data_IF_744093738269
#
_entry.id   IF_744093738269
#
_cell.length_a   1.000
_cell.length_b   1.000
_cell.length_c   1.000
_cell.angle_alpha   90.00
_cell.angle_beta   90.00
_cell.angle_gamma   90.00
#
_symmetry.space_group_name_H-M   'P 1'
#
loop_
_entity.id
_entity.type
_entity.pdbx_description
1 polymer ?
#
# COMPACT_ATOMS: atom_id res chain seq x y z
N UNK A 1 -10.11 33.63 -35.50
CA UNK A 1 -10.69 32.96 -35.19
C UNK A 1 -9.48 31.82 -34.52
N UNK A 2 -8.23 32.27 -33.95
CA UNK A 2 -7.14 31.74 -32.79
C UNK A 2 -7.53 31.48 -31.82
N UNK A 3 -8.61 32.81 -30.98
CA UNK A 3 -8.59 32.09 -29.26
C UNK A 3 -10.03 31.66 -29.09
N UNK A 4 -10.57 30.73 -29.95
CA UNK A 4 -11.47 29.97 -29.71
C UNK A 4 -11.27 28.22 -29.53
N UNK A 5 -9.93 27.96 -29.86
CA UNK A 5 -9.29 26.89 -30.11
C UNK A 5 -8.26 26.74 -29.16
N UNK A 6 -8.11 28.31 -28.97
CA UNK A 6 -6.79 27.72 -27.27
C UNK A 6 -7.92 27.54 -25.66
N UNK A 7 -8.90 28.17 -25.90
CA UNK A 7 -10.00 27.74 -24.85
C UNK A 7 -10.49 26.41 -24.57
N UNK A 8 -10.76 26.10 -25.85
CA UNK A 8 -11.25 24.25 -26.11
C UNK A 8 -10.29 23.50 -25.20
N UNK A 9 -9.17 23.54 -25.53
CA UNK A 9 -7.86 22.43 -25.05
C UNK A 9 -7.92 22.61 -23.64
N UNK A 10 -7.94 23.93 -23.14
CA UNK A 10 -7.93 24.02 -21.49
C UNK A 10 -8.99 23.44 -20.53
N UNK A 11 -10.23 23.49 -21.14
CA UNK A 11 -11.59 22.78 -20.50
C UNK A 11 -11.44 21.27 -21.04
N UNK A 12 -10.91 20.98 -22.22
CA UNK A 12 -10.49 19.37 -22.22
C UNK A 12 -9.46 19.06 -21.47
N UNK A 13 -8.37 19.80 -20.67
CA UNK A 13 -7.60 19.44 -19.87
C UNK A 13 -8.02 19.55 -18.19
N UNK A 14 -8.85 20.19 -18.34
CA UNK A 14 -9.45 20.34 -16.98
C UNK A 14 -10.38 19.22 -16.35
N UNK A 15 -11.00 18.89 -17.52
CA UNK A 15 -12.41 17.76 -17.39
C UNK A 15 -11.64 16.67 -17.62
N UNK A 16 -10.61 15.78 -17.77
CA UNK A 16 -10.11 14.66 -17.52
C UNK A 16 -9.93 14.11 -16.27
N UNK A 17 -10.71 13.26 -16.10
CA UNK A 17 -10.06 12.54 -14.87
C UNK A 17 -9.29 11.69 -15.02
N UNK A 18 -8.44 12.14 -14.15
CA UNK A 18 -7.63 11.75 -13.71
C UNK A 18 -7.60 10.51 -12.89
N UNK A 19 -7.83 9.74 -13.87
CA UNK A 19 -7.48 8.11 -13.93
C UNK A 19 -6.01 7.79 -14.58
N UNK A 20 -5.25 7.67 -13.52
CA UNK A 20 -3.66 7.53 -14.04
C UNK A 20 -3.55 6.17 -13.63
N UNK A 21 -4.33 5.09 -14.81
CA UNK A 21 -3.27 4.14 -14.50
C UNK A 21 -1.91 3.82 -14.49
N UNK A 22 -1.43 3.82 -13.63
CA UNK A 22 0.42 4.04 -13.38
C UNK A 22 0.62 2.16 -14.02
N UNK A 23 0.64 2.37 -14.61
CA UNK A 23 1.71 1.50 -15.45
C UNK A 23 1.48 -0.32 -15.00
N UNK A 24 0.82 -0.81 -16.89
CA UNK A 24 1.05 -1.98 -17.06
C UNK A 24 2.47 -2.92 -17.03
N UNK A 25 2.99 -3.55 -15.88
CA UNK A 25 4.69 -3.78 -16.36
C UNK A 25 4.68 -4.62 -17.96
N UNK A 26 5.59 -4.30 -18.38
CA UNK A 26 6.30 -5.03 -19.68
C UNK A 26 6.29 -6.29 -19.60
N UNK A 27 5.69 -7.20 -19.27
CA UNK A 27 4.74 -8.27 -18.71
C UNK A 27 5.20 -9.53 -18.49
N UNK A 28 5.68 -9.78 -19.43
CA UNK A 28 6.01 -11.39 -19.93
C UNK A 28 6.87 -12.36 -18.96
N UNK A 29 8.15 -12.45 -19.18
CA UNK A 29 9.48 -12.95 -18.75
C UNK A 29 9.77 -12.41 -16.90
N UNK A 30 9.38 -10.90 -16.94
CA UNK A 30 9.86 -10.48 -15.53
C UNK A 30 8.71 -11.01 -14.71
N UNK A 31 7.50 -11.12 -15.05
CA UNK A 31 6.21 -11.59 -14.25
C UNK A 31 6.32 -12.83 -13.76
N UNK A 32 6.63 -13.97 -14.81
CA UNK A 32 6.87 -15.09 -14.19
C UNK A 32 7.80 -15.43 -12.96
N UNK A 33 8.99 -14.83 -13.51
CA UNK A 33 10.38 -15.44 -12.50
C UNK A 33 9.67 -14.86 -10.78
N UNK A 34 9.16 -13.59 -11.01
CA UNK A 34 8.64 -12.65 -9.70
C UNK A 34 7.64 -13.59 -9.02
N UNK A 35 6.44 -13.81 -9.59
CA UNK A 35 5.37 -14.71 -9.37
C UNK A 35 6.04 -16.13 -8.59
N UNK A 36 6.85 -16.74 -9.71
CA UNK A 36 7.89 -18.17 -8.65
C UNK A 36 7.99 -18.06 -7.00
N UNK A 37 8.28 -16.73 -6.76
CA UNK A 37 9.23 -16.40 -5.58
C UNK A 37 7.60 -15.89 -5.05
N UNK A 38 6.99 -14.94 -4.96
CA UNK A 38 5.87 -15.01 -4.42
C UNK A 38 5.64 -16.13 -3.62
N UNK A 39 4.76 -16.11 -2.38
CA UNK A 39 4.17 -16.88 -1.44
C UNK A 39 1.99 -16.93 -1.74
N UNK A 40 1.73 -17.81 -1.66
CA UNK A 40 0.55 -17.80 -2.05
C UNK A 40 0.04 -17.29 -0.17
N UNK A 41 -1.39 -17.05 -0.04
CA UNK A 41 -1.89 -16.61 1.50
C UNK A 41 -1.95 -18.22 1.93
N UNK A 42 -2.22 -19.16 1.44
CA UNK A 42 -1.96 -20.31 1.91
C UNK A 42 -0.73 -21.13 2.62
N UNK A 43 0.20 -20.96 1.44
CA UNK A 43 1.90 -20.90 2.35
C UNK A 43 2.43 -20.21 2.62
N UNK A 44 2.26 -18.85 2.89
CA UNK A 44 1.97 -18.21 4.23
C UNK A 44 1.43 -18.16 5.40
N UNK A 45 0.76 -19.50 5.94
CA UNK A 45 -0.59 -19.52 7.01
C UNK A 45 0.26 -19.60 8.24
N UNK A 46 1.36 -20.56 8.42
CA UNK A 46 2.19 -20.94 9.51
C UNK A 46 2.50 -20.03 10.01
N UNK A 47 3.54 -19.26 9.20
CA UNK A 47 4.66 -18.02 9.60
C UNK A 47 3.68 -16.90 10.07
N UNK A 48 2.12 -16.78 9.96
CA UNK A 48 1.38 -15.43 10.34
C UNK A 48 1.16 -15.48 11.93
N UNK A 49 1.46 -16.94 12.53
CA UNK A 49 1.34 -16.80 13.71
C UNK A 49 2.01 -16.26 14.64
N UNK A 50 3.61 -15.83 13.99
CA UNK A 50 4.87 -15.35 14.51
C UNK A 50 4.33 -13.50 14.74
N UNK A 51 3.41 -13.15 14.01
CA UNK A 51 3.69 -11.44 14.10
C UNK A 51 1.83 -11.09 14.75
N UNK A 52 2.62 -9.75 15.44
CA UNK A 52 1.47 -9.68 16.39
C UNK A 52 0.84 -8.45 15.87
N UNK A 53 -0.05 -8.01 16.26
CA UNK A 53 -1.11 -7.19 15.86
C UNK A 53 -0.53 -5.71 17.05
N UNK A 54 -0.48 -4.77 16.30
CA UNK A 54 0.20 -3.82 17.42
C UNK A 54 -0.48 -2.24 16.77
N UNK A 55 -1.64 -1.63 17.29
CA UNK A 55 -1.92 -0.23 16.88
C UNK A 55 -0.98 0.80 16.02
N UNK A 56 -1.51 1.56 15.72
CA UNK A 56 -0.80 3.11 15.05
C UNK A 56 -0.29 3.63 16.10
N UNK A 57 -0.93 4.04 17.17
CA UNK A 57 -0.77 4.84 18.68
C UNK A 57 0.59 3.99 19.00
N UNK A 58 0.39 2.73 19.51
CA UNK A 58 1.79 2.19 20.20
C UNK A 58 2.98 2.40 18.94
N UNK A 59 3.10 1.87 17.48
CA UNK A 59 3.87 2.04 16.92
C UNK A 59 4.39 3.27 16.60
N UNK A 60 4.08 4.02 16.53
CA UNK A 60 4.36 5.69 16.56
C UNK A 60 4.49 6.32 17.75
N UNK A 61 3.89 6.24 18.68
CA UNK A 61 4.89 6.54 19.90
C UNK A 61 5.87 5.42 20.68
N UNK A 62 6.00 4.23 20.30
CA UNK A 62 6.82 3.55 20.84
C UNK A 62 7.76 2.96 19.70
N UNK A 63 8.34 3.58 18.82
CA UNK A 63 8.74 2.70 17.37
C UNK A 63 9.75 2.17 17.80
N UNK A 64 10.95 2.92 18.84
CA UNK A 64 12.09 2.04 19.08
C UNK A 64 11.76 0.69 20.18
N UNK A 65 10.93 1.29 20.55
CA UNK A 65 10.33 -0.49 21.30
C UNK A 65 10.35 -1.62 20.59
N UNK A 66 9.57 -1.18 19.45
CA UNK A 66 9.33 -2.43 18.66
C UNK A 66 10.10 -2.75 17.43
N UNK A 67 11.66 -1.57 17.39
CA UNK A 67 12.71 -2.68 16.38
C UNK A 67 12.73 -3.51 16.19
N UNK A 68 12.19 -4.29 15.16
CA UNK A 68 12.90 -5.59 14.62
C UNK A 68 11.43 -6.78 14.85
N UNK A 69 10.34 -6.37 15.72
CA UNK A 69 9.39 -7.33 16.14
C UNK A 69 8.38 -7.36 14.97
N UNK A 70 8.40 -8.11 14.93
CA UNK A 70 7.48 -8.96 13.59
C UNK A 70 5.92 -8.46 13.53
N UNK A 71 5.02 -7.60 13.41
CA UNK A 71 4.23 -7.14 13.10
C UNK A 71 3.07 -7.25 12.13
N UNK A 72 2.00 -7.76 12.11
CA UNK A 72 0.73 -7.35 11.03
C UNK A 72 -0.05 -6.14 11.55
N UNK A 73 -0.50 -5.86 10.29
CA UNK A 73 -1.77 -4.82 10.56
C UNK A 73 -2.28 -4.88 9.42
N UNK A 74 -3.73 -4.12 8.99
CA UNK A 74 -4.48 -4.10 7.76
C UNK A 74 -4.52 -2.38 7.63
N UNK A 75 -4.70 -2.05 6.15
CA UNK A 75 -5.29 -0.41 6.04
C UNK A 75 -4.91 0.10 4.60
N UNK A 76 -5.15 1.16 3.73
CA UNK A 76 -5.49 1.18 3.19
C UNK A 76 -4.02 1.87 2.02
N UNK A 77 -3.94 1.62 0.77
CA UNK A 77 -3.19 2.35 0.27
C UNK A 77 -3.20 3.99 0.38
N UNK A 78 -2.43 4.90 0.98
CA UNK A 78 -2.23 6.16 -0.02
C UNK A 78 -1.66 6.20 -0.62
N UNK A 79 -0.83 6.21 -1.22
CA UNK A 79 0.31 6.63 -2.47
C UNK A 79 1.39 5.12 -2.88
N UNK A 80 2.02 5.04 -3.63
CA UNK A 80 2.65 4.03 -4.31
C UNK A 80 4.39 4.31 -4.91
N UNK A 81 4.70 4.39 -4.32
CA UNK A 81 6.22 4.94 -5.34
C UNK A 81 7.02 3.59 -5.50
N UNK A 82 6.60 3.34 -7.00
CA UNK A 82 7.68 1.98 -7.64
C UNK A 82 9.41 2.65 -7.55
N UNK A 83 9.62 3.65 -7.62
CA UNK A 83 11.45 4.32 -7.74
C UNK A 83 11.83 3.54 -6.69
N UNK A 84 11.19 3.59 -5.60
CA UNK A 84 12.36 3.46 -3.99
C UNK A 84 11.09 2.28 -3.08
N UNK A 85 10.56 2.18 -3.77
CA UNK A 85 9.71 0.71 -3.46
C UNK A 85 9.04 0.72 -2.21
N UNK A 86 8.49 1.51 -1.84
CA UNK A 86 7.40 1.77 -0.45
C UNK A 86 5.85 2.55 -1.17
N UNK A 87 5.36 1.98 0.06
CA UNK A 87 3.89 2.27 0.39
C UNK A 87 3.63 2.87 0.99
N UNK A 88 2.48 4.26 1.40
CA UNK A 88 2.51 5.09 2.04
C UNK A 88 0.88 4.12 2.55
N UNK A 89 0.40 3.65 3.51
CA UNK A 89 -0.49 2.66 4.20
C UNK A 89 -0.84 3.56 5.18
N UNK A 90 -2.38 3.97 5.02
CA UNK A 90 -3.39 4.66 6.40
C UNK A 90 -4.11 3.60 7.09
N UNK A 91 -3.40 3.18 8.38
CA UNK A 91 -3.49 2.19 8.89
C UNK A 91 -5.04 2.04 9.97
N UNK A 92 -5.93 2.70 10.23
CA UNK A 92 -6.87 3.34 10.68
C UNK A 92 -8.32 3.94 9.76
N UNK A 93 -9.38 3.74 9.21
CA UNK A 93 -10.23 4.31 8.82
C UNK A 93 -10.01 4.65 7.61
N UNK A 94 -8.57 4.92 6.96
CA UNK A 94 -8.49 5.51 5.79
C UNK A 94 -7.87 6.83 6.09
N UNK A 95 -7.52 7.08 7.44
CA UNK A 95 -7.17 8.24 8.31
C UNK A 95 -5.89 8.45 7.45
N UNK A 96 -4.93 9.59 6.93
CA UNK A 96 -3.99 10.31 6.47
C UNK A 96 -3.08 10.75 8.23
N UNK A 97 -3.64 11.26 8.63
CA UNK A 97 -2.87 10.99 10.14
C UNK A 97 -2.26 10.25 10.68
N UNK A 98 -2.51 8.57 9.97
CA UNK A 98 -2.61 7.53 10.78
C UNK A 98 -1.16 6.73 9.46
N UNK A 99 -0.51 7.12 8.71
CA UNK A 99 -0.11 6.55 8.11
C UNK A 99 1.47 6.54 8.44
N UNK A 100 1.91 4.87 7.80
CA UNK A 100 2.90 4.28 7.66
C UNK A 100 3.52 4.16 6.68
N UNK A 101 4.83 4.04 6.66
CA UNK A 101 5.87 3.54 5.32
C UNK A 101 5.99 2.27 5.01
N UNK A 102 5.71 1.67 4.33
CA UNK A 102 5.76 0.12 4.36
C UNK A 102 6.87 -0.25 2.90
N UNK A 103 8.27 -0.31 3.45
CA UNK A 103 8.78 -0.65 2.36
C UNK A 103 8.52 -2.49 2.03
N UNK A 104 9.05 -2.60 0.74
CA UNK A 104 8.23 -3.52 -0.20
C UNK A 104 9.11 -4.04 -1.25
N UNK A 105 9.34 -5.46 -1.45
CA UNK A 105 9.77 -5.72 -3.12
C UNK A 105 8.77 -7.20 -3.64
N UNK A 106 8.25 -6.59 -4.35
CA UNK A 106 7.43 -7.43 -5.81
C UNK A 106 7.06 -8.78 -5.05
N UNK A 107 8.25 -9.47 -4.74
CA UNK A 107 7.93 -10.93 -4.24
C UNK A 107 7.91 -10.84 -2.64
N UNK A 108 7.04 -9.71 -2.20
CA UNK A 108 6.32 -9.36 -0.86
C UNK A 108 4.88 -9.86 -1.19
N UNK A 109 4.54 -9.72 -2.03
CA UNK A 109 2.91 -9.27 -2.42
C UNK A 109 2.81 -11.22 -2.53
N UNK A 110 1.56 -11.38 -2.05
CA UNK A 110 0.79 -12.94 -2.22
C UNK A 110 0.47 -12.65 -3.97
N UNK A 111 1.07 -14.10 -3.95
CA UNK A 111 0.77 -14.70 -5.36
C UNK A 111 -0.38 -14.63 -6.10
N UNK A 112 -1.04 -13.91 -6.63
CA UNK A 112 -2.09 -13.24 -6.97
C UNK A 112 -1.95 -12.38 -8.47
N UNK A 113 -2.49 -12.28 -9.25
CA UNK A 113 -3.17 -11.20 -10.30
C UNK A 113 -3.83 -10.02 -9.84
N UNK A 114 -2.52 -8.97 -9.64
CA UNK A 114 -3.49 -7.90 -8.95
C UNK A 114 -1.89 -6.81 -9.47
N UNK A 115 -3.21 -5.66 -9.75
CA UNK A 115 -3.23 -4.12 -10.10
C UNK A 115 -2.91 -3.58 -8.80
N UNK A 116 -1.88 -2.57 -8.46
CA UNK A 116 -2.11 -1.84 -7.05
C UNK A 116 -2.64 -0.57 -7.50
N UNK A 117 -3.75 -0.44 -6.61
CA UNK A 117 -4.29 1.00 -6.83
C UNK A 117 -4.26 1.66 -5.12
N UNK A 118 -4.08 3.65 -5.36
CA UNK A 118 -4.87 3.92 -4.43
C UNK A 118 -6.04 3.50 -3.71
N UNK A 119 -6.00 3.69 -2.36
CA UNK A 119 -7.14 3.37 -1.68
C UNK A 119 -7.50 1.74 -1.57
N UNK A 120 -6.91 1.00 -2.43
CA UNK A 120 -6.72 -0.69 -1.77
C UNK A 120 -6.77 -1.08 -0.63
N UNK A 121 -7.30 -1.54 -0.08
CA UNK A 121 -7.34 -2.34 1.52
C UNK A 121 -6.03 -3.39 1.56
N UNK A 122 -5.28 -3.17 2.28
CA UNK A 122 -4.11 -4.31 2.43
C UNK A 122 -4.07 -4.74 3.60
N UNK A 123 -3.85 -5.98 4.56
CA UNK A 123 -3.05 -6.74 5.28
C UNK A 123 -1.40 -7.27 4.88
N UNK A 124 -0.94 -6.79 5.60
CA UNK A 124 0.34 -6.85 5.20
C UNK A 124 1.70 -7.28 7.31
N UNK A 125 2.07 -8.01 6.90
CA UNK A 125 3.17 -8.71 7.66
C UNK A 125 4.73 -8.03 7.60
N UNK A 126 4.97 -7.89 8.61
CA UNK A 126 6.40 -7.67 8.11
C UNK A 126 7.50 -6.66 9.82
N UNK A 127 8.47 -6.20 9.62
CA UNK A 127 9.35 -6.05 10.57
C UNK A 127 9.16 -4.20 10.98
N UNK A 128 9.30 -3.92 12.32
CA UNK A 128 9.45 -2.72 12.81
C UNK A 128 11.06 -2.02 12.24
N UNK A 129 11.26 -0.79 11.49
CA UNK A 129 12.49 -0.35 11.45
C UNK A 129 12.79 0.67 12.58
N UNK A 130 12.05 1.80 11.78
CA UNK A 130 12.64 3.18 11.98
C UNK A 130 11.72 4.15 11.84
N UNK A 131 11.85 5.20 12.15
CA UNK A 131 10.99 6.17 11.82
C UNK A 131 11.17 7.14 10.48
N UNK A 132 10.13 8.10 9.92
CA UNK A 132 11.16 8.61 8.32
C UNK A 132 10.39 9.60 8.84
N UNK A 133 11.01 10.78 9.22
CA UNK A 133 10.88 12.32 9.15
C UNK A 133 9.99 13.27 7.99
N UNK A 134 8.82 13.97 7.90
CA UNK A 134 8.54 14.35 6.52
C UNK A 134 8.09 15.61 6.88
N UNK A 135 7.83 16.62 6.01
CA UNK A 135 7.11 18.00 6.55
C UNK A 135 5.53 17.61 5.63
N UNK A 136 4.69 17.86 6.55
CA UNK A 136 3.27 17.61 5.55
C UNK A 136 2.71 19.26 4.47
N UNK A 137 1.38 18.98 4.54
CA UNK A 137 1.03 20.12 3.39
C UNK A 137 0.83 21.45 4.73
N UNK A 138 0.60 21.11 5.93
CA UNK A 138 0.60 22.56 6.87
C UNK A 138 1.77 23.11 7.13
N UNK A 139 2.91 22.44 6.91
CA UNK A 139 4.52 22.97 7.17
C UNK A 139 4.80 22.54 8.26
N UNK A 140 4.56 21.21 9.12
CA UNK A 140 4.42 20.69 10.17
C UNK A 140 5.58 19.63 9.99
N UNK A 141 6.89 19.13 10.80
CA UNK A 141 7.63 18.15 11.02
C UNK A 141 6.48 17.27 11.27
N UNK A 142 6.56 15.68 10.70
CA UNK A 142 5.58 14.50 11.49
C UNK A 142 6.74 13.47 11.03
N UNK A 143 7.01 13.05 12.11
CA UNK A 143 7.45 11.40 12.11
C UNK A 143 6.25 10.38 11.77
N UNK A 144 6.70 9.27 11.11
CA UNK A 144 5.85 8.06 11.33
C UNK A 144 6.65 6.26 11.12
N UNK A 145 5.94 5.42 11.64
CA UNK A 145 6.41 4.37 11.21
C UNK A 145 7.25 4.14 10.07
N UNK A 146 8.19 3.22 9.63
CA UNK A 146 8.90 2.13 8.99
C UNK A 146 8.61 0.73 9.02
N UNK A 147 8.11 0.24 8.14
CA UNK A 147 8.24 -1.29 8.43
C UNK A 147 8.66 -1.74 6.77
N UNK A 148 9.64 -2.77 7.42
CA UNK A 148 9.61 -3.63 6.07
C UNK A 148 8.81 -4.99 5.68
N UNK A 149 8.15 -4.96 4.94
CA UNK A 149 7.38 -6.16 4.65
C UNK A 149 7.45 -7.40 4.51
N UNK A 150 7.00 -8.23 5.13
CA UNK A 150 7.65 -9.88 4.82
C UNK A 150 6.79 -10.14 3.84
N UNK A 151 5.41 -10.03 4.10
CA UNK A 151 4.75 -10.70 3.34
C UNK A 151 3.20 -9.27 3.38
N UNK A 152 2.43 -8.94 1.51
CA UNK A 152 1.49 -8.48 1.72
C UNK A 152 0.22 -8.85 0.81
N UNK A 153 -1.00 -8.86 1.27
CA UNK A 153 -2.05 -9.52 0.79
C UNK A 153 -3.19 -8.29 0.66
N UNK A 154 -3.60 -7.92 -0.88
CA UNK A 154 -4.63 -7.43 -0.76
C UNK A 154 -5.92 -8.00 -0.33
N UNK A 155 -6.03 -7.36 0.02
CA UNK A 155 -7.86 -7.66 0.12
C UNK A 155 -8.37 -7.78 -1.26
N UNK A 156 -9.01 -9.46 -1.00
CA UNK A 156 -9.77 -9.40 -2.79
C UNK A 156 -10.64 -8.87 -2.06
N UNK A 157 -11.38 -8.59 -3.45
CA UNK A 157 -13.12 -7.95 -3.08
C UNK A 157 -13.79 -9.15 -4.11
N UNK A 158 -13.38 -10.59 -3.53
CA UNK A 158 -14.21 -11.80 -3.85
C UNK A 158 -15.64 -11.46 -2.91
N UNK A 159 -15.99 -10.31 -3.07
CA UNK A 159 -17.53 -10.01 -2.13
C UNK A 159 -18.69 -10.37 -3.25
N UNK A 160 -18.44 -11.34 -3.33
CA UNK A 160 -20.03 -11.84 -4.92
C UNK A 160 -20.33 -12.61 -4.57
N UNK A 161 -20.13 -13.80 -3.57
CA UNK A 161 -21.40 -14.72 -3.47
C UNK A 161 -22.02 -14.52 -2.11
N UNK A 162 -23.51 -14.78 -2.28
CA UNK A 162 -24.41 -14.20 -0.71
C UNK A 162 -24.48 -13.02 -0.82
N UNK A 163 -25.19 -12.35 -1.43
CA UNK A 163 -26.90 -12.07 -0.57
C UNK A 163 -27.65 -12.89 -0.59
N UNK A 164 -27.73 -13.12 0.53
CA UNK A 164 -28.44 -14.49 1.26
C UNK A 164 -28.96 -13.25 2.67
N UNK A 165 -30.48 -13.26 2.53
CA UNK A 165 -30.93 -12.44 3.29
C UNK A 165 -31.42 -13.57 3.95
N UNK A 166 -31.36 -13.63 5.72
CA UNK A 166 -32.26 -14.22 6.62
C UNK A 166 -33.00 -13.40 7.68
#
# INVERSE_FOLDING_TARGET
>A
MVLVCTLALVVIYLLSPGNKVVGGIRGTQMSLVTKAKQKTAAEFKRERKDYAYVSFDNLYSNTSLYYGTKVYQTGHIKNLDMEHKYLLVALDGNDQSRTIKLKYNVTNFAREDVELKESDPIKFYGRVLTTDSYVNEKGRDISRPVISADFIQLKNNKQGENYGVI
#
